data_IF_090317220247
#
_entry.id   IF_090317220247
#
_cell.length_a   1.000
_cell.length_b   1.000
_cell.length_c   1.000
_cell.angle_alpha   90.00
_cell.angle_beta   90.00
_cell.angle_gamma   90.00
#
_symmetry.space_group_name_H-M   'P 1'
#
loop_
_entity.id
_entity.type
_entity.pdbx_description
1 polymer ?
#
# COMPACT_ATOMS: atom_id res chain seq x y z
N UNK A 1 -14.68 -19.88 -7.48
CA UNK A 1 -14.76 -20.01 -7.59
C UNK A 1 -14.44 -18.56 -7.42
N UNK A 2 -14.23 -17.98 -7.15
CA UNK A 2 -13.86 -16.62 -7.03
C UNK A 2 -13.74 -15.95 -7.50
N UNK A 3 -14.40 -14.95 -6.64
CA UNK A 3 -14.07 -13.75 -7.40
C UNK A 3 -13.30 -13.22 -6.58
N UNK A 4 -12.80 -13.21 -7.05
CA UNK A 4 -11.56 -11.89 -6.59
C UNK A 4 -11.97 -10.92 -7.57
N UNK A 5 -12.13 -9.98 -6.69
CA UNK A 5 -12.01 -8.85 -6.81
C UNK A 5 -10.93 -7.63 -6.89
N UNK A 6 -10.34 -8.62 -6.34
CA UNK A 6 -8.98 -8.20 -5.72
C UNK A 6 -7.64 -8.70 -6.47
N UNK A 7 -7.39 -8.27 -7.22
CA UNK A 7 -6.61 -8.98 -8.57
C UNK A 7 -5.33 -8.15 -8.08
N UNK A 8 -4.51 -9.08 -6.89
CA UNK A 8 -2.89 -8.62 -6.45
C UNK A 8 -1.53 -9.13 -7.95
N UNK A 9 -1.12 -7.95 -8.18
CA UNK A 9 0.08 -7.49 -8.63
C UNK A 9 1.05 -7.49 -8.48
N UNK A 10 1.79 -8.65 -8.59
CA UNK A 10 3.83 -8.28 -8.01
C UNK A 10 4.21 -7.24 -8.99
N UNK A 11 4.50 -6.37 -8.05
CA UNK A 11 5.49 -5.47 -9.05
C UNK A 11 6.31 -4.70 -8.17
N UNK A 12 7.19 -4.73 -8.24
CA UNK A 12 8.52 -3.65 -7.19
C UNK A 12 8.58 -2.47 -7.24
N UNK A 13 8.21 -1.63 -6.57
CA UNK A 13 8.38 -0.30 -7.05
C UNK A 13 9.09 0.63 -5.26
N UNK A 14 9.41 1.55 -5.67
CA UNK A 14 10.07 2.28 -4.67
C UNK A 14 9.26 3.29 -4.23
N UNK A 15 8.44 3.18 -2.80
CA UNK A 15 7.87 3.86 -2.08
C UNK A 15 8.56 5.05 -1.10
N UNK A 16 8.05 5.98 -0.48
CA UNK A 16 8.37 6.41 0.59
C UNK A 16 7.36 6.58 1.55
N UNK A 17 7.69 6.23 2.86
CA UNK A 17 6.40 5.91 3.73
C UNK A 17 6.36 7.32 4.94
N UNK A 18 5.63 7.86 5.23
CA UNK A 18 4.89 8.70 6.02
C UNK A 18 4.50 8.58 6.98
N UNK A 19 4.49 9.17 8.07
CA UNK A 19 3.48 8.97 9.66
C UNK A 19 3.38 10.42 9.95
N UNK A 20 2.09 11.10 9.60
CA UNK A 20 1.64 12.46 10.47
C UNK A 20 2.85 13.17 9.56
N UNK A 21 2.99 12.94 8.09
CA UNK A 21 3.67 14.05 7.54
C UNK A 21 5.39 14.23 7.63
N UNK A 22 6.02 12.93 8.58
CA UNK A 22 7.24 12.67 8.61
C UNK A 22 7.62 11.89 7.99
N UNK A 23 8.72 11.62 6.77
CA UNK A 23 9.36 10.79 6.24
C UNK A 23 9.89 9.73 7.45
N UNK A 24 9.25 8.06 7.12
CA UNK A 24 10.32 7.11 7.77
C UNK A 24 10.79 6.73 7.13
N UNK A 25 11.45 6.87 5.94
CA UNK A 25 12.42 6.28 4.67
C UNK A 25 11.74 5.41 3.83
N UNK A 26 12.52 4.69 3.03
CA UNK A 26 12.06 4.21 1.74
C UNK A 26 11.66 2.44 1.87
N UNK A 27 10.95 1.82 1.15
CA UNK A 27 10.51 1.30 0.85
C UNK A 27 9.98 0.44 -0.34
N UNK A 28 10.32 -1.06 -0.32
CA UNK A 28 9.83 -1.25 -2.10
C UNK A 28 8.47 -2.22 -1.46
N UNK A 29 7.84 -2.02 -2.48
CA UNK A 29 6.69 -3.00 -2.99
C UNK A 29 6.77 -4.00 -3.15
N UNK A 30 5.84 -5.29 -2.82
CA UNK A 30 5.88 -6.87 -3.01
C UNK A 30 4.51 -6.60 -4.03
N UNK A 31 3.73 -6.68 -3.74
CA UNK A 31 2.35 -6.85 -4.38
C UNK A 31 1.56 -5.50 -3.98
N UNK A 32 0.59 -5.21 -5.05
CA UNK A 32 -0.36 -4.02 -4.97
C UNK A 32 -1.70 -4.60 -5.15
N UNK A 33 -2.61 -4.16 -4.53
CA UNK A 33 -3.91 -4.13 -5.08
C UNK A 33 -5.07 -3.17 -4.98
N UNK A 34 -6.45 -3.69 -5.65
CA UNK A 34 -7.04 -2.07 -5.33
C UNK A 34 -7.45 -2.22 -3.81
N UNK A 35 -7.13 -2.99 -3.07
CA UNK A 35 -7.35 -2.82 -1.58
C UNK A 35 -6.28 -2.35 -0.69
N UNK A 36 -5.18 -2.82 -0.82
CA UNK A 36 -3.74 -2.42 -0.53
C UNK A 36 -2.58 -2.92 -0.80
N UNK A 37 -1.51 -2.84 -0.12
CA UNK A 37 -0.02 -3.36 -0.59
C UNK A 37 0.62 -3.72 0.20
N UNK A 38 1.68 -4.85 -0.16
CA UNK A 38 2.78 -5.21 0.97
C UNK A 38 3.69 -4.82 0.68
N UNK A 39 4.54 -4.30 1.61
CA UNK A 39 5.81 -3.64 1.03
C UNK A 39 7.29 -4.77 2.15
N UNK A 40 8.08 -4.46 1.51
CA UNK A 40 9.15 -5.16 1.65
C UNK A 40 9.80 -3.97 2.41
N UNK A 41 10.17 -3.69 3.80
CA UNK A 41 10.33 -3.07 4.51
C UNK A 41 11.22 -3.03 6.37
N UNK A 42 12.10 -2.31 6.69
CA UNK A 42 12.38 -2.90 7.75
C UNK A 42 12.11 -1.27 9.02
N UNK A 43 11.19 -0.44 8.14
CA UNK A 43 10.60 0.29 8.78
C UNK A 43 9.83 -0.21 10.09
N UNK A 44 10.28 0.51 11.52
CA UNK A 44 9.07 0.04 12.45
C UNK A 44 7.40 0.58 12.31
N UNK A 45 6.55 -0.51 11.84
CA UNK A 45 5.51 0.08 12.12
C UNK A 45 4.45 -0.62 13.25
N UNK A 46 3.25 0.03 13.21
CA UNK A 46 2.70 -0.39 14.47
C UNK A 46 1.12 -0.83 13.16
N UNK A 47 0.75 -2.04 14.13
CA UNK A 47 -0.74 -2.10 13.15
C UNK A 47 -1.60 -0.85 14.00
N UNK A 48 -2.12 -0.69 12.66
CA UNK A 48 -4.02 0.22 12.91
C UNK A 48 -3.72 1.57 13.02
N UNK A 49 -2.11 2.27 12.41
CA UNK A 49 -1.72 3.03 12.05
C UNK A 49 -1.88 3.10 11.10
N UNK A 50 -2.12 4.73 10.76
CA UNK A 50 -2.00 5.35 8.97
C UNK A 50 -0.81 5.55 8.52
N UNK A 51 -0.24 5.10 7.26
CA UNK A 51 0.86 5.51 6.86
C UNK A 51 0.50 5.85 5.57
N UNK A 52 1.49 7.22 5.10
CA UNK A 52 1.24 7.55 3.83
C UNK A 52 2.27 7.31 2.60
N UNK A 53 1.70 7.03 1.74
CA UNK A 53 2.98 5.94 0.84
C UNK A 53 2.66 6.92 -0.87
N UNK A 54 3.96 7.09 -0.83
CA UNK A 54 4.28 7.69 -1.93
C UNK A 54 5.09 7.11 -2.73
N UNK A 55 4.44 6.90 -4.19
CA UNK A 55 5.47 6.25 -5.00
C UNK A 55 6.63 7.18 -5.61
N UNK A 56 7.29 6.41 -5.59
CA UNK A 56 9.07 7.56 -6.21
C UNK A 56 9.08 6.91 -7.91
N UNK A 57 8.63 5.89 -8.09
CA UNK A 57 9.18 5.60 -9.87
C UNK A 57 7.96 6.08 -9.99
N UNK A 58 8.23 6.52 -11.46
CA UNK A 58 7.65 7.30 -12.68
C UNK A 58 6.47 5.87 -12.67
N UNK A 59 5.41 5.70 -13.13
CA UNK A 59 4.19 4.68 -13.18
C UNK A 59 3.17 5.33 -14.18
N UNK A 60 3.78 4.79 -15.11
CA UNK A 60 2.71 5.29 -16.48
C UNK A 60 1.11 4.90 -16.15
N UNK A 61 1.01 3.99 -15.49
CA UNK A 61 -0.43 3.80 -14.92
C UNK A 61 -1.69 4.96 -15.13
N UNK A 62 -2.93 5.28 -16.38
CA UNK A 62 -3.71 6.04 -16.12
C UNK A 62 -4.12 5.79 -14.49
N UNK A 63 -4.66 6.96 -14.41
CA UNK A 63 -5.15 6.72 -12.82
C UNK A 63 -4.34 6.28 -11.66
N UNK A 64 -3.45 6.24 -11.76
CA UNK A 64 -2.61 5.71 -10.53
C UNK A 64 -2.27 6.46 -9.64
N UNK A 65 -2.56 6.40 -8.46
CA UNK A 65 -2.29 7.79 -7.59
C UNK A 65 -0.63 7.78 -7.52
N UNK A 66 -0.55 9.10 -7.13
CA UNK A 66 1.02 9.18 -6.75
C UNK A 66 1.23 9.03 -5.57
N UNK A 67 0.43 8.93 -4.41
CA UNK A 67 0.46 9.22 -3.39
C UNK A 67 -0.87 8.11 -2.55
N UNK A 68 -1.15 7.38 -1.87
CA UNK A 68 -1.64 6.87 -0.91
C UNK A 68 -1.72 6.44 0.24
N UNK A 69 -2.47 5.96 1.07
CA UNK A 69 -2.49 6.57 2.54
C UNK A 69 -3.30 4.41 3.00
N UNK A 70 -2.43 4.26 3.70
CA UNK A 70 -2.74 2.83 4.07
C UNK A 70 -3.07 2.97 5.73
N UNK A 71 -3.67 1.29 5.79
CA UNK A 71 -3.62 1.14 7.64
C UNK A 71 -2.92 -0.01 7.60
N UNK A 72 -2.04 0.12 8.71
CA UNK A 72 -1.04 -0.86 8.65
C UNK A 72 -1.85 -2.19 9.11
N UNK A 73 -2.36 -3.79 8.41
CA UNK A 73 -2.81 -4.19 8.88
C UNK A 73 -2.33 -5.46 9.14
N UNK A 74 -1.24 -5.67 9.02
CA UNK A 74 -0.03 -6.89 9.65
C UNK A 74 1.24 -6.32 9.84
N UNK A 75 2.07 -6.85 10.45
CA UNK A 75 3.62 -6.68 10.40
C UNK A 75 4.37 -8.22 10.74
N UNK A 76 5.25 -8.15 9.96
CA UNK A 76 5.86 -9.59 10.08
C UNK A 76 7.34 -8.52 10.08
N UNK A 77 8.65 -9.84 10.02
CA UNK A 77 9.88 -9.25 10.43
C UNK A 77 10.06 -9.23 8.52
N UNK A 78 10.66 -7.59 8.08
CA UNK A 78 10.78 -7.21 7.10
C UNK A 78 9.54 -7.12 6.07
N UNK A 79 8.56 -7.31 6.49
CA UNK A 79 7.52 -6.87 5.74
C UNK A 79 6.11 -6.30 6.38
N UNK A 80 5.66 -5.43 6.01
CA UNK A 80 4.20 -5.21 6.14
C UNK A 80 3.15 -4.91 5.16
N UNK A 81 2.02 -5.51 5.43
CA UNK A 81 0.72 -5.27 4.67
C UNK A 81 -0.05 -3.87 5.05
N UNK A 82 -0.45 -3.22 4.19
CA UNK A 82 -1.55 -1.62 4.50
C UNK A 82 -2.61 -2.29 3.47
N UNK A 83 -3.55 -1.70 4.67
CA UNK A 83 -5.13 -1.93 3.86
C UNK A 83 -5.11 -0.29 3.49
N UNK A 84 -5.84 -0.05 2.07
CA UNK A 84 -5.95 1.45 1.76
C UNK A 84 -7.22 1.81 2.35
N UNK A 85 -8.15 0.82 2.73
CA UNK A 85 -9.27 1.41 3.50
C UNK A 85 -10.25 1.58 2.46
N UNK A 86 -10.13 1.57 1.29
CA UNK A 86 -11.49 1.76 0.45
C UNK A 86 -12.15 0.81 0.42
N UNK A 87 -13.49 1.05 0.56
CA UNK A 87 -15.31 0.66 0.17
C UNK A 87 -15.04 0.48 -1.06
N UNK A 88 -14.97 -1.05 -1.29
CA UNK A 88 -15.77 -1.05 -2.86
C UNK A 88 -17.16 -0.61 -3.17
N UNK A 89 -17.21 0.26 -3.71
CA UNK A 89 -18.13 1.02 -4.05
C UNK A 89 -19.54 0.48 -5.07
N UNK A 90 -19.12 -0.55 -5.78
CA UNK A 90 -19.71 -1.11 -6.81
C UNK A 90 -21.28 -1.05 -6.25
N UNK A 91 -21.21 -1.43 -4.98
CA UNK A 91 -22.61 -0.97 -4.29
C UNK A 91 -23.55 0.17 -4.42
N UNK A 92 -22.62 1.33 -4.26
CA UNK A 92 -23.13 2.82 -4.54
C UNK A 92 -24.28 3.18 -5.54
N UNK A 93 -24.08 2.17 -6.61
CA UNK A 93 -24.55 2.27 -7.69
C UNK A 93 -25.67 2.60 -8.07
#
# INVERSE_FOLDING_TARGET
>A
MEHRHDRRVACELNVELYRAGISLGKAKTVDISNEGIHLETDIHLKRNEMISIVFLDDISIPGWPVRERGIVAHVAQGHAGLWFGRIVRHDLA
#
